data_IF_896981704408
#
_entry.id   IF_896981704408
#
_cell.length_a   1.000
_cell.length_b   1.000
_cell.length_c   1.000
_cell.angle_alpha   90.00
_cell.angle_beta   90.00
_cell.angle_gamma   90.00
#
_symmetry.space_group_name_H-M   'P 1'
#
loop_
_entity.id
_entity.type
_entity.pdbx_description
1 polymer ?
#
# COMPACT_ATOMS: atom_id res chain seq x y z
N UNK A 1 -20.19 -12.25 -2.59
CA UNK A 1 -19.04 -12.11 -3.28
C UNK A 1 -18.60 -13.73 -3.90
N UNK A 2 -17.43 -13.86 -4.42
CA UNK A 2 -16.66 -15.21 -4.96
C UNK A 2 -16.43 -16.18 -3.78
N UNK A 3 -17.08 -17.42 -4.09
CA UNK A 3 -16.05 -18.61 -2.80
C UNK A 3 -14.68 -18.32 -2.78
N UNK A 4 -13.81 -17.69 -4.12
CA UNK A 4 -12.22 -17.69 -3.83
C UNK A 4 -11.88 -16.36 -2.94
N UNK A 5 -12.26 -15.33 -3.44
CA UNK A 5 -12.46 -14.35 -2.31
C UNK A 5 -12.86 -14.40 -0.88
N UNK A 6 -13.32 -15.07 -0.58
CA UNK A 6 -13.72 -15.36 1.10
C UNK A 6 -12.75 -16.90 1.36
N UNK A 7 -12.01 -17.46 0.83
CA UNK A 7 -11.45 -18.81 0.54
C UNK A 7 -9.98 -17.88 0.80
N UNK A 8 -9.27 -17.64 0.29
CA UNK A 8 -7.83 -16.74 -0.50
C UNK A 8 -7.99 -15.42 0.62
N UNK A 9 -9.05 -14.54 0.63
CA UNK A 9 -8.66 -13.04 1.61
C UNK A 9 -9.62 -12.99 2.81
N UNK A 10 -10.82 -12.89 2.15
CA UNK A 10 -11.54 -12.31 3.31
C UNK A 10 -11.49 -13.36 5.17
N UNK A 11 -11.75 -14.36 4.75
CA UNK A 11 -11.48 -15.70 5.69
C UNK A 11 -10.49 -16.08 6.56
N UNK A 12 -8.90 -15.90 5.57
CA UNK A 12 -8.07 -15.67 6.25
C UNK A 12 -7.64 -14.26 7.35
N UNK A 13 -7.86 -13.47 6.61
CA UNK A 13 -7.66 -11.76 7.45
C UNK A 13 -8.61 -12.21 8.59
N UNK A 14 -10.09 -11.90 8.07
CA UNK A 14 -10.91 -12.39 9.29
C UNK A 14 -10.40 -13.17 10.37
N UNK A 15 -10.36 -14.85 10.35
CA UNK A 15 -9.69 -15.50 11.43
C UNK A 15 -8.76 -15.00 12.10
N UNK A 16 -7.43 -14.92 11.26
CA UNK A 16 -6.62 -13.92 11.76
C UNK A 16 -6.76 -12.49 12.89
N UNK A 17 -7.26 -12.39 12.22
CA UNK A 17 -7.81 -10.44 13.08
C UNK A 17 -8.28 -11.40 14.97
N UNK A 18 -9.44 -11.85 14.57
CA UNK A 18 -9.83 -12.68 15.83
C UNK A 18 -8.90 -13.53 16.71
N UNK A 19 -8.10 -14.81 15.74
CA UNK A 19 -7.09 -15.50 16.90
C UNK A 19 -6.09 -14.68 17.14
N UNK A 20 -5.74 -13.26 16.65
CA UNK A 20 -4.81 -12.29 17.49
C UNK A 20 -5.54 -11.92 18.66
N UNK A 21 -6.56 -11.62 19.02
CA UNK A 21 -7.33 -11.36 20.40
C UNK A 21 -7.40 -12.60 20.87
N UNK A 22 -7.13 -13.44 20.49
CA UNK A 22 -7.01 -14.90 21.25
C UNK A 22 -5.86 -15.21 21.97
N UNK A 23 -4.88 -14.84 21.39
CA UNK A 23 -3.52 -15.10 21.61
C UNK A 23 -3.13 -13.89 22.76
N UNK A 24 -3.34 -12.89 22.16
CA UNK A 24 -2.91 -11.43 23.14
C UNK A 24 -4.33 -11.26 23.50
N UNK A 25 -5.17 -11.79 24.76
CA UNK A 25 -6.39 -11.27 25.32
C UNK A 25 -6.07 -9.69 26.18
N UNK A 26 -4.33 -9.35 26.55
CA UNK A 26 -3.96 -8.15 26.95
C UNK A 26 -4.31 -7.12 25.86
N UNK A 27 -3.72 -7.55 24.43
CA UNK A 27 -4.09 -6.54 23.40
C UNK A 27 -5.26 -5.25 23.15
N UNK A 28 -4.96 -3.84 23.14
CA UNK A 28 -6.26 -3.66 22.74
C UNK A 28 -6.57 -3.89 21.04
N UNK A 29 -7.86 -3.17 20.75
CA UNK A 29 -8.14 -3.29 19.20
C UNK A 29 -7.20 -2.62 18.38
N UNK A 30 -6.54 -1.59 18.79
CA UNK A 30 -5.52 -1.28 17.72
C UNK A 30 -4.51 -1.65 17.78
N UNK A 31 -4.06 -1.98 18.46
CA UNK A 31 -2.59 -3.00 18.68
C UNK A 31 -2.93 -4.54 17.64
N UNK A 32 -4.00 -4.95 17.89
CA UNK A 32 -4.05 -6.23 17.08
C UNK A 32 -4.10 -5.84 15.62
N UNK A 33 -5.07 -4.72 15.69
CA UNK A 33 -4.89 -4.08 13.75
C UNK A 33 -3.07 -3.87 13.76
N UNK A 34 -2.89 -2.53 14.03
CA UNK A 34 -1.01 -2.84 13.97
C UNK A 34 -0.36 -4.08 13.47
N UNK A 35 -1.08 -5.25 14.52
CA UNK A 35 -0.26 -6.58 14.51
C UNK A 35 -0.22 -7.44 13.02
N UNK A 36 -1.77 -7.47 12.60
CA UNK A 36 -2.14 -7.95 11.76
C UNK A 36 -2.03 -7.38 10.81
N UNK A 37 -1.72 -6.02 10.51
CA UNK A 37 -0.90 -5.21 9.42
C UNK A 37 0.38 -5.52 8.94
N UNK A 38 1.14 -5.47 9.81
CA UNK A 38 2.63 -5.83 10.15
C UNK A 38 2.51 -6.88 9.62
N UNK A 39 1.73 -8.11 9.51
CA UNK A 39 1.99 -9.57 9.50
C UNK A 39 1.72 -9.69 8.30
N UNK A 40 0.83 -8.90 7.31
CA UNK A 40 0.48 -9.24 6.01
C UNK A 40 1.11 -8.63 5.23
N UNK A 41 1.96 -7.37 5.46
CA UNK A 41 2.96 -6.74 5.16
C UNK A 41 4.53 -7.51 5.45
N UNK A 42 4.81 -8.57 6.14
CA UNK A 42 5.62 -9.00 6.05
C UNK A 42 5.62 -10.40 4.84
N UNK A 43 4.31 -10.67 4.66
CA UNK A 43 3.81 -12.19 3.83
C UNK A 43 4.43 -11.88 2.66
N UNK A 44 3.86 -9.92 2.22
CA UNK A 44 3.94 -9.44 0.97
C UNK A 44 5.52 -8.67 0.50
N UNK A 45 6.13 -8.85 1.29
CA UNK A 45 7.72 -8.40 1.64
C UNK A 45 8.13 -8.59 0.28
N UNK A 46 8.55 -9.65 0.38
CA UNK A 46 9.50 -10.39 -0.96
C UNK A 46 8.83 -9.41 -2.54
N UNK A 47 6.89 -9.61 -2.71
CA UNK A 47 7.12 -9.15 -3.41
C UNK A 47 7.05 -7.56 -3.85
N UNK A 48 6.67 -6.64 -2.56
CA UNK A 48 6.60 -5.45 -2.08
C UNK A 48 8.33 -5.25 -2.59
N UNK A 49 9.05 -5.57 -2.35
CA UNK A 49 10.69 -5.35 -2.55
C UNK A 49 11.25 -5.56 -4.30
N UNK A 50 10.30 -6.44 -4.75
CA UNK A 50 10.72 -6.53 -6.18
C UNK A 50 10.44 -5.20 -7.03
N UNK A 51 9.24 -4.74 -6.52
CA UNK A 51 8.51 -2.98 -6.96
C UNK A 51 9.58 -2.31 -6.76
N UNK A 52 10.28 -1.86 -5.38
CA UNK A 52 10.65 -0.75 -5.26
C UNK A 52 12.67 -1.33 -5.87
N UNK A 53 12.82 -2.54 -6.02
CA UNK A 53 14.17 -2.49 -6.92
C UNK A 53 13.56 -1.88 -8.57
N UNK A 54 12.56 -2.82 -8.98
CA UNK A 54 12.20 -2.06 -10.29
C UNK A 54 12.34 -0.45 -10.52
N UNK A 55 11.49 -0.02 -9.56
CA UNK A 55 11.17 1.28 -9.30
C UNK A 55 12.52 1.98 -10.09
N UNK A 56 13.44 2.27 -8.69
CA UNK A 56 15.28 2.37 -8.52
C UNK A 56 15.92 2.26 -9.93
N UNK A 57 15.55 1.15 -10.32
CA UNK A 57 15.90 0.85 -12.22
C UNK A 57 15.57 1.76 -13.06
N UNK A 58 14.21 1.80 -12.83
CA UNK A 58 13.41 2.77 -13.83
C UNK A 58 13.65 4.01 -13.45
N UNK A 59 14.17 4.73 -12.45
CA UNK A 59 14.64 6.15 -11.95
C UNK A 59 15.92 6.07 -12.94
N UNK A 60 16.68 5.39 -12.78
CA UNK A 60 18.11 4.95 -13.58
C UNK A 60 18.36 5.49 -14.56
N UNK A 61 17.21 4.14 -15.77
CA UNK A 61 17.02 4.31 -17.20
C UNK A 61 16.50 5.20 -17.08
N UNK A 62 15.66 6.51 -16.60
CA UNK A 62 14.80 7.65 -17.06
C UNK A 62 15.26 8.27 -18.21
N UNK A 63 16.88 9.00 -18.37
CA UNK A 63 17.33 9.37 -19.31
C UNK A 63 17.16 9.00 -20.23
N UNK A 64 17.58 7.71 -20.59
CA UNK A 64 17.42 6.71 -21.79
C UNK A 64 16.50 6.50 -22.65
N UNK A 65 15.13 6.50 -21.84
CA UNK A 65 13.77 6.17 -21.96
C UNK A 65 13.31 7.84 -22.37
N UNK A 66 13.91 9.02 -21.92
CA UNK A 66 13.64 10.48 -22.33
C UNK A 66 14.12 10.31 -23.75
N UNK A 67 15.53 10.28 -23.97
CA UNK A 67 15.61 10.16 -25.21
C UNK A 67 15.00 9.41 -26.57
N UNK A 68 14.30 8.45 -26.10
CA UNK A 68 14.15 7.39 -26.95
C UNK A 68 12.17 8.26 -27.68
N UNK A 69 12.02 8.88 -26.15
CA UNK A 69 10.86 9.58 -26.74
C UNK A 69 10.77 10.89 -27.30
N UNK A 70 12.07 12.09 -27.16
CA UNK A 70 12.21 12.70 -28.32
C UNK A 70 12.66 12.18 -29.58
N UNK A 71 13.55 11.35 -29.81
CA UNK A 71 13.85 10.64 -30.79
C UNK A 71 12.89 10.27 -31.35
N UNK A 72 11.70 9.74 -31.49
CA UNK A 72 10.70 8.88 -32.00
C UNK A 72 9.44 9.73 -31.47
N UNK A 73 9.24 10.74 -31.16
CA UNK A 73 8.19 11.23 -30.83
C UNK A 73 7.09 11.46 -31.95
N UNK A 74 7.26 11.47 -33.13
CA UNK A 74 6.40 11.59 -34.64
C UNK A 74 5.97 9.91 -34.94
N UNK A 75 7.00 8.95 -34.11
CA UNK A 75 6.52 7.62 -34.65
C UNK A 75 6.23 6.43 -33.13
N UNK A 76 5.25 6.60 -33.05
CA UNK A 76 4.50 5.95 -31.72
C UNK A 76 4.86 4.61 -31.75
N UNK A 77 4.76 3.78 -32.50
CA UNK A 77 5.26 2.69 -32.86
C UNK A 77 6.13 2.04 -32.80
N UNK A 78 7.12 2.54 -32.90
CA UNK A 78 8.70 2.75 -33.24
C UNK A 78 9.30 3.18 -31.70
N UNK A 79 8.37 4.23 -30.77
CA UNK A 79 8.59 4.32 -29.77
C UNK A 79 7.94 3.64 -28.45
N UNK A 80 7.10 2.81 -28.84
CA UNK A 80 7.23 1.89 -27.88
C UNK A 80 7.58 0.99 -27.94
N UNK A 81 8.66 0.35 -29.20
CA UNK A 81 9.27 -0.75 -29.64
C UNK A 81 10.07 -0.89 -28.98
N UNK A 82 11.13 0.98 -28.94
CA UNK A 82 12.23 0.76 -28.68
C UNK A 82 12.64 1.24 -27.56
N UNK A 83 11.17 1.39 -26.30
CA UNK A 83 11.13 1.61 -25.25
C UNK A 83 11.34 -0.14 -24.32
N UNK A 84 10.45 -0.62 -25.23
CA UNK A 84 10.25 -2.06 -24.80
C UNK A 84 11.64 -2.74 -24.84
N UNK A 85 12.29 -2.74 -26.06
CA UNK A 85 13.58 -3.30 -26.11
C UNK A 85 14.97 -3.17 -25.09
N UNK A 86 14.83 -1.87 -24.69
CA UNK A 86 15.37 -1.31 -23.81
C UNK A 86 15.22 -1.75 -21.94
N UNK A 87 13.55 -1.58 -21.99
CA UNK A 87 13.56 -2.72 -20.86
C UNK A 87 13.96 -4.11 -20.36
N UNK A 88 14.32 -4.42 -21.58
CA UNK A 88 14.87 -6.14 -22.02
C UNK A 88 16.31 -5.55 -21.59
N UNK A 89 16.51 -4.99 -22.50
CA UNK A 89 18.17 -5.03 -22.54
C UNK A 89 18.56 -4.30 -21.21
N UNK A 90 17.78 -3.55 -20.02
CA UNK A 90 18.41 -3.59 -19.20
C UNK A 90 17.83 -4.31 -18.04
N UNK A 91 16.79 -5.45 -18.20
CA UNK A 91 16.55 -6.14 -17.23
C UNK A 91 15.50 -6.10 -16.13
N UNK A 92 14.95 -4.77 -16.67
CA UNK A 92 13.76 -3.80 -16.32
C UNK A 92 12.65 -4.40 -16.42
N UNK A 93 11.32 -5.27 -15.42
CA UNK A 93 10.33 -5.38 -15.61
C UNK A 93 9.31 -4.10 -14.82
N UNK A 94 8.59 -4.07 -15.80
CA UNK A 94 7.72 -2.74 -15.89
C UNK A 94 6.26 -2.79 -15.05
N UNK A 95 6.15 -4.23 -14.78
CA UNK A 95 5.15 -4.79 -14.00
C UNK A 95 4.93 -5.17 -12.90
N UNK A 96 6.54 -4.87 -12.15
CA UNK A 96 6.45 -5.49 -10.79
C UNK A 96 5.59 -4.85 -10.01
N UNK A 97 5.10 -3.21 -10.47
CA UNK A 97 4.23 -2.66 -9.47
C UNK A 97 2.98 -2.83 -9.30
N UNK A 98 2.57 -3.33 -10.81
CA UNK A 98 1.26 -3.96 -11.30
C UNK A 98 0.57 -5.29 -10.37
N UNK A 99 1.72 -6.14 -10.28
CA UNK A 99 1.41 -7.55 -9.73
C UNK A 99 1.36 -6.95 -7.70
N UNK A 100 1.90 -5.96 -7.14
CA UNK A 100 1.50 -5.67 -6.17
C UNK A 100 0.28 -5.39 -5.80
N UNK A 101 -0.07 -4.67 -7.02
CA UNK A 101 -1.21 -3.82 -6.45
C UNK A 101 -2.66 -4.58 -7.05
N UNK A 102 -2.87 -5.39 -7.94
CA UNK A 102 -3.55 -6.77 -8.00
C UNK A 102 -3.35 -7.46 -6.51
N UNK A 103 -2.86 -7.84 -6.01
CA UNK A 103 -2.97 -8.40 -4.64
C UNK A 103 -3.18 -8.20 -3.62
N UNK A 104 -3.05 -6.82 -3.67
CA UNK A 104 -3.15 -5.49 -2.77
C UNK A 104 -4.80 -5.23 -2.76
N UNK A 105 -5.27 -4.62 -4.07
CA UNK A 105 -6.72 -4.80 -3.82
C UNK A 105 -7.57 -5.47 -3.36
N UNK A 106 -8.09 -7.19 -3.00
CA UNK A 106 -8.64 -7.69 -2.49
C UNK A 106 -8.39 -7.45 -0.83
N UNK A 107 -7.06 -7.36 -0.62
CA UNK A 107 -6.71 -7.73 0.97
C UNK A 107 -7.24 -6.08 1.67
N UNK A 108 -7.28 -5.13 0.88
CA UNK A 108 -7.84 -3.97 1.38
C UNK A 108 -9.33 -3.86 1.15
N UNK A 109 -10.05 -4.79 0.09
CA UNK A 109 -11.63 -5.01 0.19
C UNK A 109 -11.97 -5.65 1.24
N UNK A 110 -11.39 -6.92 1.56
CA UNK A 110 -10.98 -7.26 2.93
C UNK A 110 -11.05 -7.03 4.32
N UNK A 111 -10.13 -6.42 4.51
CA UNK A 111 -10.11 -5.76 5.83
C UNK A 111 -10.86 -4.48 5.95
N UNK A 112 -11.55 -3.94 4.73
CA UNK A 112 -12.09 -2.44 4.87
C UNK A 112 -13.55 -3.46 5.09
N UNK A 113 -14.12 -4.73 4.37
CA UNK A 113 -15.04 -5.62 5.44
C UNK A 113 -15.33 -5.67 6.43
N UNK A 114 -14.41 -6.22 7.01
CA UNK A 114 -14.00 -6.78 8.10
C UNK A 114 -14.06 -5.04 9.08
N UNK A 115 -13.41 -4.24 8.71
CA UNK A 115 -13.52 -2.85 9.68
C UNK A 115 -14.77 -2.06 10.09
N UNK A 116 -15.62 -2.39 8.77
CA UNK A 116 -17.10 -1.75 8.73
C UNK A 116 -17.60 -2.41 9.98
N UNK A 117 -17.72 -3.30 9.96
CA UNK A 117 -18.67 -4.32 11.06
C UNK A 117 -18.11 -4.29 12.43
N UNK A 118 -16.29 -4.24 12.61
CA UNK A 118 -15.86 -4.19 13.97
C UNK A 118 -16.42 -2.89 14.76
N UNK A 119 -16.08 -3.48 16.38
CA UNK A 119 -16.28 -4.84 16.73
C UNK A 119 -16.79 -6.13 16.58
N UNK A 120 -17.97 -6.06 16.03
CA UNK A 120 -18.76 -7.29 16.00
C UNK A 120 -18.31 -8.41 15.54
N UNK A 121 -18.18 -9.88 15.94
CA UNK A 121 -17.42 -11.29 15.83
C UNK A 121 -18.82 -11.97 15.52
N UNK A 122 -19.17 -12.15 14.02
CA UNK A 122 -19.53 -13.21 13.54
C UNK A 122 -19.03 -14.84 13.59
N UNK A 123 -19.63 -15.32 14.48
CA UNK A 123 -19.16 -16.82 14.85
C UNK A 123 -19.17 -17.78 13.39
N UNK A 124 -20.05 -17.35 12.76
CA UNK A 124 -19.80 -18.55 11.62
C UNK A 124 -19.32 -18.47 10.25
N UNK A 125 -17.99 -17.26 10.73
CA UNK A 125 -17.04 -17.23 9.31
C UNK A 125 -15.71 -17.77 10.45
N UNK A 126 -15.71 -17.83 11.52
CA UNK A 126 -14.37 -18.55 12.32
C UNK A 126 -14.21 -20.01 11.80
N UNK A 127 -13.10 -20.06 11.41
CA UNK A 127 -12.35 -21.26 11.69
C UNK A 127 -12.63 -22.05 12.81
N UNK A 128 -12.74 -23.42 12.82
CA UNK A 128 -13.01 -24.44 13.97
C UNK A 128 -12.22 -24.19 15.06
N UNK A 129 -11.18 -24.06 15.00
CA UNK A 129 -9.64 -23.61 16.17
C UNK A 129 -9.93 -22.04 16.70
N UNK A 130 -10.64 -21.24 16.18
CA UNK A 130 -10.94 -19.91 16.43
C UNK A 130 -12.21 -20.14 17.48
N UNK A 131 -11.89 -19.27 18.32
CA UNK A 131 -13.52 -19.16 19.25
C UNK A 131 -13.74 -17.20 19.18
N UNK A 132 -14.79 -17.20 19.72
CA UNK A 132 -15.01 -15.51 19.85
C UNK A 132 -14.56 -15.33 21.16
N UNK A 133 -13.37 -14.31 20.63
CA UNK A 133 -13.34 -13.65 22.00
C UNK A 133 -14.47 -12.58 23.56
N UNK A 134 -14.04 -12.87 24.62
CA UNK A 134 -14.87 -12.72 25.41
C UNK A 134 -15.24 -10.98 25.48
N UNK A 135 -13.95 -10.20 25.11
CA UNK A 135 -14.13 -8.79 25.54
C UNK A 135 -13.34 -8.74 24.48
N UNK A 136 -13.52 -7.65 23.78
CA UNK A 136 -12.38 -6.48 22.74
C UNK A 136 -12.49 -5.31 23.10
N UNK A 137 -11.71 -5.17 23.65
CA UNK A 137 -11.23 -3.26 24.05
C UNK A 137 -11.13 -2.29 23.15
N UNK A 138 -11.51 -1.71 22.72
CA UNK A 138 -11.81 -0.94 21.27
C UNK A 138 -10.76 0.56 21.41
N UNK A 139 -10.71 0.84 22.78
CA UNK A 139 -9.67 1.96 23.32
C UNK A 139 -8.20 1.80 23.16
N UNK A 140 -7.62 2.11 21.69
CA UNK A 140 -6.08 2.24 21.08
C UNK A 140 -5.37 2.73 22.24
N UNK A 141 -4.42 2.02 23.04
CA UNK A 141 -3.33 3.05 23.79
C UNK A 141 -4.00 3.06 25.01
N UNK A 142 -5.23 2.91 25.27
CA UNK A 142 -6.24 3.84 26.56
C UNK A 142 -6.44 5.35 26.02
N UNK A 143 -6.16 5.61 24.90
CA UNK A 143 -6.03 7.20 24.52
C UNK A 143 -7.20 7.21 23.65
N UNK A 144 -7.90 6.57 22.36
CA UNK A 144 -8.53 6.88 21.26
C UNK A 144 -9.44 5.61 20.76
N UNK A 145 -10.82 5.84 21.24
CA UNK A 145 -11.77 4.38 20.74
C UNK A 145 -10.99 4.34 19.16
N UNK A 146 -11.31 3.50 18.56
CA UNK A 146 -10.60 2.97 17.49
C UNK A 146 -12.20 2.68 16.28
N UNK A 147 -12.88 2.26 16.95
CA UNK A 147 -14.11 1.35 16.37
C UNK A 147 -14.94 2.97 15.91
N UNK A 148 -14.98 4.02 16.78
CA UNK A 148 -15.42 5.20 16.54
C UNK A 148 -14.56 6.10 15.23
N UNK A 149 -15.26 7.38 15.12
CA UNK A 149 -14.43 8.12 14.14
C UNK A 149 -13.50 9.21 15.09
N UNK A 150 -12.33 9.13 14.09
CA UNK A 150 -10.99 9.44 14.78
C UNK A 150 -10.14 11.34 14.03
N UNK A 151 -10.57 11.81 14.25
CA UNK A 151 -9.99 12.96 13.31
C UNK A 151 -8.08 13.16 13.19
N UNK A 152 -8.26 12.51 14.32
CA UNK A 152 -6.47 12.69 14.75
C UNK A 152 -5.69 10.99 14.29
N UNK A 153 -6.44 9.88 14.34
CA UNK A 153 -5.82 9.21 13.35
C UNK A 153 -6.16 9.37 12.03
N UNK A 154 -6.92 9.64 11.36
CA UNK A 154 -7.38 10.53 10.01
C UNK A 154 -6.10 10.98 9.53
N UNK A 155 -5.93 12.18 10.06
CA UNK A 155 -4.76 12.98 10.03
C UNK A 155 -3.45 12.35 9.76
N UNK A 156 -2.87 11.54 10.62
CA UNK A 156 -1.98 11.43 10.51
C UNK A 156 -1.85 9.88 9.63
N UNK A 157 -3.07 9.21 9.09
CA UNK A 157 -3.03 8.48 7.75
C UNK A 157 -2.77 9.09 6.38
N UNK A 158 -3.76 10.46 6.29
CA UNK A 158 -3.24 11.47 5.09
C UNK A 158 -1.81 11.69 5.30
N UNK A 159 -1.23 12.29 6.30
CA UNK A 159 0.06 13.08 6.56
C UNK A 159 1.09 11.37 6.40
N UNK A 160 0.66 10.48 6.56
CA UNK A 160 1.89 9.37 6.48
C UNK A 160 1.72 8.97 4.89
N UNK A 161 0.50 9.19 4.03
CA UNK A 161 0.19 8.62 2.68
C UNK A 161 0.91 9.56 1.48
N UNK A 162 0.76 10.90 2.73
CA UNK A 162 1.47 12.33 1.54
C UNK A 162 3.34 11.79 2.23
N UNK A 163 3.88 11.39 3.10
CA UNK A 163 5.14 11.11 2.74
C UNK A 163 5.53 9.39 2.66
N UNK A 164 4.52 8.58 2.41
CA UNK A 164 4.77 7.58 1.47
C UNK A 164 5.14 7.99 0.08
N UNK A 165 4.19 8.62 -0.24
CA UNK A 165 4.03 9.05 -1.92
C UNK A 165 5.87 9.90 -2.06
N UNK A 166 6.24 11.11 -1.55
CA UNK A 166 7.80 11.46 -1.25
C UNK A 166 8.65 10.50 -1.35
N UNK A 167 8.54 9.00 -0.45
CA UNK A 167 9.25 8.31 -0.57
C UNK A 167 9.69 7.25 -1.35
N UNK A 168 8.54 7.52 -2.38
CA UNK A 168 8.48 6.09 -3.01
C UNK A 168 8.99 7.25 -4.54
N UNK A 169 8.51 8.51 -4.78
CA UNK A 169 9.22 9.05 -5.68
C UNK A 169 10.61 9.76 -5.78
N UNK A 170 11.18 9.54 -4.90
CA UNK A 170 12.65 10.07 -4.21
C UNK A 170 13.45 9.35 -5.64
N UNK A 171 13.99 10.27 -6.53
CA UNK A 171 14.58 9.59 -7.33
C UNK A 171 14.21 9.52 -8.85
N UNK A 172 12.79 9.49 -9.01
CA UNK A 172 12.34 10.15 -10.61
C UNK A 172 12.46 11.74 -10.78
N UNK A 173 12.89 11.95 -11.66
CA UNK A 173 12.62 13.11 -12.68
C UNK A 173 11.72 13.17 -12.88
N UNK A 174 10.97 14.65 -12.26
CA UNK A 174 9.64 15.21 -13.19
C UNK A 174 10.18 15.35 -14.38
N UNK A 175 9.78 14.86 -16.33
CA UNK A 175 9.62 14.77 -17.25
C UNK A 175 9.26 16.10 -17.50
N UNK A 176 10.15 16.82 -17.98
CA UNK A 176 10.46 18.59 -18.74
C UNK A 176 9.60 18.61 -20.20
N UNK A 177 9.14 17.35 -20.34
CA UNK A 177 8.45 18.60 -22.06
C UNK A 177 6.79 18.41 -21.98
N UNK A 178 6.62 18.74 -23.05
CA UNK A 178 5.18 19.59 -22.53
C UNK A 178 4.23 18.85 -23.40
N UNK A 179 4.91 17.40 -23.96
CA UNK A 179 3.87 16.63 -24.29
C UNK A 179 2.21 16.13 -23.61
N UNK A 180 1.33 15.70 -24.26
CA UNK A 180 0.65 15.48 -23.57
C UNK A 180 0.90 14.55 -22.76
N UNK A 181 1.33 13.62 -23.17
CA UNK A 181 1.68 12.23 -21.86
C UNK A 181 2.45 12.90 -20.51
N UNK A 182 3.23 13.51 -21.11
CA UNK A 182 4.44 14.21 -20.06
C UNK A 182 3.30 15.18 -19.03
N UNK A 183 2.30 16.13 -19.36
CA UNK A 183 1.19 16.47 -18.66
C UNK A 183 0.26 15.36 -18.02
N UNK A 184 -0.08 14.68 -18.75
CA UNK A 184 -0.60 13.41 -17.88
C UNK A 184 0.10 12.87 -16.44
N UNK A 185 0.99 12.50 -16.48
CA UNK A 185 2.39 11.95 -16.01
C UNK A 185 2.46 13.13 -14.66
N UNK A 186 2.89 14.13 -15.26
CA UNK A 186 2.56 14.96 -14.09
C UNK A 186 1.30 15.24 -12.30
N UNK A 187 0.38 15.35 -13.89
CA UNK A 187 -1.07 15.60 -13.56
C UNK A 187 -1.66 14.64 -12.52
N UNK A 188 -1.29 13.30 -13.24
CA UNK A 188 -1.18 12.05 -11.81
C UNK A 188 -0.09 12.18 -10.27
N UNK A 189 1.25 12.33 -10.53
CA UNK A 189 1.80 12.87 -9.93
C UNK A 189 1.09 13.48 -8.71
N UNK A 190 0.63 14.63 -9.14
CA UNK A 190 0.24 16.17 -8.64
C UNK A 190 -1.06 15.31 -7.70
N UNK A 191 -2.07 14.54 -8.23
CA UNK A 191 -2.75 14.03 -7.76
C UNK A 191 -2.59 12.79 -6.32
N UNK A 192 -1.92 11.97 -7.00
CA UNK A 192 -1.22 11.16 -5.76
C UNK A 192 -1.03 11.83 -4.46
N UNK A 193 0.24 13.14 -4.90
CA UNK A 193 1.07 13.65 -3.90
C UNK A 193 0.14 14.27 -3.04
N UNK A 194 -1.02 15.13 -3.53
CA UNK A 194 -1.44 16.08 -3.03
C UNK A 194 -3.23 16.13 -2.77
N UNK A 195 -3.97 15.69 -3.63
CA UNK A 195 -5.54 14.79 -3.48
C UNK A 195 -5.69 13.76 -2.98
N UNK A 196 -4.97 12.68 -3.02
CA UNK A 196 -5.02 11.35 -2.73
C UNK A 196 -4.85 11.69 -1.01
N UNK A 197 -3.85 12.67 -0.15
CA UNK A 197 -3.33 12.21 1.23
C UNK A 197 -5.07 12.81 1.73
N UNK A 198 -5.93 13.95 1.04
CA UNK A 198 -6.65 14.48 1.34
C UNK A 198 -8.06 13.61 1.35
N UNK A 199 -8.17 13.10 0.43
CA UNK A 199 -8.89 12.07 0.30
C UNK A 199 -8.91 10.95 1.14
N UNK A 200 -7.57 10.59 1.73
CA UNK A 200 -7.19 9.69 2.56
C UNK A 200 -8.22 10.29 4.04
N UNK A 201 -7.95 11.22 4.17
CA UNK A 201 -8.36 11.74 5.75
C UNK A 201 -9.96 11.68 5.52
N UNK A 202 -10.93 12.14 4.33
CA UNK A 202 -11.80 12.27 4.30
C UNK A 202 -12.65 10.72 4.84
N UNK A 203 -12.48 9.42 3.69
CA UNK A 203 -12.21 8.61 3.79
C UNK A 203 -12.64 7.94 5.25
N UNK A 204 -11.17 7.93 5.69
CA UNK A 204 -10.69 7.48 7.36
C UNK A 204 -11.97 8.00 8.04
N UNK A 205 -11.85 9.27 7.93
CA UNK A 205 -12.33 9.83 9.35
C UNK A 205 -13.89 9.65 9.29
N UNK A 206 -14.75 9.87 8.04
CA UNK A 206 -15.96 9.53 7.48
C UNK A 206 -16.73 7.79 8.16
N UNK A 207 -15.32 6.85 7.83
CA UNK A 207 -15.77 5.24 8.38
C UNK A 207 -15.39 4.98 9.74
N UNK A 208 -13.91 5.20 10.49
CA UNK A 208 -13.97 4.32 11.40
C UNK A 208 -12.23 4.56 11.52
N UNK A 209 -12.27 5.27 12.98
CA UNK A 209 -10.24 4.86 13.58
C UNK A 209 -9.67 3.85 13.16
N UNK A 210 -10.17 2.66 13.09
CA UNK A 210 -9.33 1.60 12.69
C UNK A 210 -8.66 1.28 11.27
N UNK A 211 -9.94 1.80 10.19
CA UNK A 211 -9.19 2.05 9.17
C UNK A 211 -8.30 2.93 8.42
N UNK A 212 -8.65 4.01 9.72
CA UNK A 212 -7.50 4.93 9.58
C UNK A 212 -6.28 4.82 10.00
N UNK A 213 -6.04 4.03 11.28
CA UNK A 213 -5.04 3.57 11.65
C UNK A 213 -4.25 2.15 11.23
N UNK A 214 -4.98 1.67 10.48
CA UNK A 214 -4.45 0.51 9.26
C UNK A 214 -3.61 1.15 8.55
N UNK A 215 -4.18 2.39 7.58
CA UNK A 215 -3.70 3.22 6.70
C UNK A 215 -2.56 3.79 7.04
N UNK A 216 -2.51 4.20 8.42
CA UNK A 216 -1.20 4.80 8.88
C UNK A 216 -0.66 3.60 9.07
N UNK A 217 -0.61 2.69 9.68
CA UNK A 217 0.32 1.22 10.01
C UNK A 217 1.11 1.07 8.56
N UNK A 218 0.36 0.81 7.53
CA UNK A 218 0.67 0.41 5.82
C UNK A 218 1.37 1.26 5.47
N UNK A 219 1.09 2.48 5.68
CA UNK A 219 1.92 3.67 4.86
C UNK A 219 3.27 3.71 5.91
N UNK A 220 3.56 3.69 7.38
CA UNK A 220 4.63 3.69 7.85
C UNK A 220 5.70 2.17 7.49
N UNK A 221 5.13 1.25 7.34
CA UNK A 221 5.51 -0.16 7.04
C UNK A 221 6.19 -0.24 5.53
N UNK A 222 5.29 0.68 4.68
CA UNK A 222 5.94 0.77 3.07
C UNK A 222 7.15 1.76 3.47
N UNK A 223 6.92 3.46 3.65
CA UNK A 223 8.35 4.12 4.57
C UNK A 223 9.10 2.99 4.69
N UNK A 224 9.44 2.65 5.56
CA UNK A 224 9.83 1.71 6.39
C UNK A 224 10.99 0.98 5.04
N UNK A 225 10.00 -0.17 4.51
CA UNK A 225 10.63 -0.85 3.76
C UNK A 225 11.63 0.13 2.46
N UNK A 226 10.61 1.12 1.90
CA UNK A 226 11.16 1.73 1.19
C UNK A 226 12.53 2.16 0.87
N UNK A 227 12.69 3.03 2.40
CA UNK A 227 13.90 3.47 2.60
C UNK A 227 15.25 2.24 2.98
N UNK A 228 14.60 0.79 3.78
CA UNK A 228 15.70 0.01 3.80
C UNK A 228 16.09 -0.42 2.43
N UNK A 229 15.34 -1.16 1.74
CA UNK A 229 15.36 -1.19 0.01
C UNK A 229 16.30 -0.33 -0.67
N UNK A 230 15.97 0.62 -0.70
CA UNK A 230 17.28 1.76 -1.04
C UNK A 230 18.23 1.83 -0.62
N UNK A 231 18.55 2.14 0.74
CA UNK A 231 19.84 1.81 1.26
C UNK A 231 20.72 0.80 1.32
N UNK A 232 19.98 -0.59 0.93
CA UNK A 232 20.56 -1.78 0.50
C UNK A 232 21.20 -1.50 -0.84
N UNK A 233 20.48 -1.31 -1.44
CA UNK A 233 20.87 -0.90 -3.17
C UNK A 233 22.29 -0.15 -2.82
N UNK A 234 21.98 1.38 -2.53
CA UNK A 234 22.71 2.10 -2.70
C UNK A 234 24.49 1.30 -2.29
N UNK A 235 24.26 0.57 -0.99
CA UNK A 235 25.14 0.31 -0.57
C UNK A 235 26.11 -0.98 -1.23
N UNK A 236 25.10 -1.37 -2.42
CA UNK A 236 25.85 -2.46 -3.38
C UNK A 236 26.61 -2.17 -4.28
N UNK A 237 26.30 -0.92 -4.50
CA UNK A 237 26.68 -0.40 -5.54
C UNK A 237 28.21 0.84 -5.43
N UNK A 238 28.21 0.90 -3.96
CA UNK A 238 29.52 1.76 -3.58
C UNK A 238 30.76 1.03 -3.15
#
# INVERSE_FOLDING_TARGET
MSYLYHSFFFDPLYNSLIFLFQILPWADAGIVVVLLTILVRLILFPLSRKAVVTQVKMAEIGPELSAIKEKYKNNSEEQARKTLALYKEKGVNPFSGILVVIIQIPIILALYQIFLHFPEVNSALLYSFVSVPENINTTFLGLVDVSAKSAVIALLAAASTYFQFLASMKGQKESKGTSFGDNLTRSMQKQMKYFFPVLVFFISYNISGVIALYWLTTNLFSIAQELFVKRKIASTVA
#
